data_IF_859749235982
#
_entry.id   IF_859749235982
#
_cell.length_a   1.000
_cell.length_b   1.000
_cell.length_c   1.000
_cell.angle_alpha   90.00
_cell.angle_beta   90.00
_cell.angle_gamma   90.00
#
_symmetry.space_group_name_H-M   'P 1'
#
loop_
_entity.id
_entity.type
_entity.pdbx_description
1 polymer ?
#
# COMPACT_ATOMS: atom_id res chain seq x y z
N UNK A 1 28.71 10.29 -0.73
CA UNK A 1 27.31 9.56 -0.76
C UNK A 1 27.65 8.00 -0.85
N UNK A 2 26.92 7.46 -0.44
CA UNK A 2 27.36 6.13 -0.34
C UNK A 2 26.14 5.14 -1.52
N UNK A 3 27.08 4.60 -2.78
CA UNK A 3 26.42 3.86 -3.45
C UNK A 3 25.89 2.71 -3.46
N UNK A 4 24.59 2.33 -3.30
CA UNK A 4 24.21 0.86 -3.60
C UNK A 4 23.74 0.05 -5.30
N UNK A 5 24.24 -1.18 -5.47
CA UNK A 5 23.31 -1.66 -6.56
C UNK A 5 22.30 -2.50 -6.00
N UNK A 6 21.27 -2.16 -6.26
CA UNK A 6 20.04 -3.00 -5.75
C UNK A 6 20.05 -3.70 -6.85
N UNK A 7 19.94 -5.15 -7.47
CA UNK A 7 19.89 -6.08 -8.97
C UNK A 7 19.50 -7.06 -8.78
N UNK A 8 18.22 -7.37 -9.69
CA UNK A 8 17.17 -8.52 -9.51
C UNK A 8 18.21 -9.24 -10.06
N UNK A 9 17.78 -10.83 -9.79
CA UNK A 9 18.53 -11.64 -10.67
C UNK A 9 17.65 -13.17 -11.08
N UNK A 10 17.46 -13.96 -11.66
CA UNK A 10 16.96 -15.27 -11.86
C UNK A 10 17.58 -16.35 -11.90
N UNK A 11 18.00 -17.27 -12.84
CA UNK A 11 18.77 -18.39 -12.67
C UNK A 11 20.43 -17.98 -13.31
N UNK A 12 20.46 -16.79 -14.04
CA UNK A 12 21.83 -16.49 -14.51
C UNK A 12 22.70 -15.38 -13.38
N UNK A 13 23.02 -15.85 -12.74
CA UNK A 13 23.99 -15.17 -11.76
C UNK A 13 25.25 -13.98 -12.99
N UNK A 14 25.60 -14.33 -14.13
CA UNK A 14 26.27 -13.68 -15.10
C UNK A 14 25.72 -12.26 -15.33
N UNK A 15 24.84 -12.30 -15.31
CA UNK A 15 23.98 -10.68 -15.28
C UNK A 15 24.30 -9.90 -14.23
N UNK A 16 25.05 -10.22 -12.84
CA UNK A 16 25.33 -9.08 -11.45
C UNK A 16 27.34 -8.60 -12.77
N UNK A 17 27.67 -9.36 -12.70
CA UNK A 17 29.13 -9.83 -13.30
C UNK A 17 28.69 -8.45 -14.61
N UNK A 18 28.11 -9.20 -15.50
CA UNK A 18 28.46 -8.02 -16.14
C UNK A 18 27.61 -6.85 -16.01
N UNK A 19 27.06 -6.14 -15.15
CA UNK A 19 26.68 -5.45 -14.40
C UNK A 19 27.62 -4.79 -13.90
N UNK A 20 27.96 -4.94 -12.90
CA UNK A 20 29.56 -4.56 -12.27
C UNK A 20 30.66 -4.21 -13.35
N UNK A 21 30.87 -5.21 -14.26
CA UNK A 21 32.06 -4.86 -15.33
C UNK A 21 31.30 -3.75 -16.22
N UNK A 22 29.90 -3.69 -16.62
CA UNK A 22 29.93 -2.85 -17.22
C UNK A 22 30.07 -1.10 -16.62
N UNK A 23 29.33 -1.17 -15.40
CA UNK A 23 29.47 0.07 -14.39
C UNK A 23 30.45 0.56 -14.54
N UNK A 24 32.22 -0.62 -14.21
CA UNK A 24 33.36 0.21 -14.23
C UNK A 24 33.49 0.82 -15.10
N UNK A 25 33.56 -0.33 -16.57
CA UNK A 25 34.13 0.12 -17.67
C UNK A 25 33.76 1.72 -18.45
N UNK A 26 32.77 1.91 -18.01
CA UNK A 26 31.58 3.17 -18.35
C UNK A 26 31.93 4.32 -17.59
N UNK A 27 32.36 4.20 -16.32
CA UNK A 27 33.05 5.45 -15.43
C UNK A 27 32.15 5.86 -14.62
N UNK A 28 30.68 4.93 -14.19
CA UNK A 28 29.68 5.24 -13.59
C UNK A 28 30.01 5.41 -11.82
N UNK A 29 29.27 5.78 -11.18
CA UNK A 29 29.56 5.61 -9.95
C UNK A 29 29.41 4.32 -9.33
N UNK A 30 30.67 3.52 -8.87
CA UNK A 30 31.24 2.50 -8.65
C UNK A 30 29.94 1.91 -7.30
N UNK A 31 29.42 0.66 -6.75
CA UNK A 31 28.57 0.39 -5.87
C UNK A 31 29.87 0.14 -4.57
N UNK A 32 29.71 0.50 -2.99
CA UNK A 32 29.72 0.41 -2.36
C UNK A 32 29.76 -1.10 -1.94
N UNK A 33 28.59 -1.21 -1.92
CA UNK A 33 27.57 -2.25 -1.53
C UNK A 33 26.47 -2.68 -2.75
N UNK A 34 26.34 -4.36 -2.74
CA UNK A 34 25.58 -5.08 -3.84
C UNK A 34 24.51 -5.74 -3.33
N UNK A 35 23.31 -5.70 -3.29
CA UNK A 35 22.28 -6.33 -2.88
C UNK A 35 21.87 -6.89 -3.81
N UNK A 36 21.46 -8.31 -3.99
CA UNK A 36 20.59 -9.44 -4.94
C UNK A 36 19.64 -9.25 -4.44
N UNK A 37 18.26 -9.32 -5.07
CA UNK A 37 17.04 -9.67 -4.62
C UNK A 37 16.80 -10.89 -5.91
N UNK A 38 15.88 -12.21 -5.09
CA UNK A 38 16.08 -13.53 -6.32
C UNK A 38 15.13 -14.10 -5.01
N UNK A 39 14.77 -15.42 -5.69
CA UNK A 39 13.81 -16.88 -5.10
C UNK A 39 14.95 -17.56 -4.84
N UNK A 40 14.35 -18.68 -4.12
CA UNK A 40 15.24 -19.71 -3.09
C UNK A 40 16.03 -20.20 -4.36
N UNK A 41 15.12 -20.98 -5.61
CA UNK A 41 16.06 -21.96 -6.37
C UNK A 41 16.92 -20.80 -7.16
N UNK A 42 17.04 -19.63 -7.08
CA UNK A 42 18.13 -18.20 -8.41
C UNK A 42 18.86 -18.01 -6.93
N UNK A 43 18.79 -18.56 -5.83
CA UNK A 43 19.91 -18.16 -4.66
C UNK A 43 21.20 -19.60 -4.57
N UNK A 44 20.53 -20.43 -4.97
CA UNK A 44 21.46 -21.50 -4.68
C UNK A 44 22.44 -21.20 -5.81
N UNK A 45 22.05 -20.99 -7.61
CA UNK A 45 23.27 -20.66 -8.26
C UNK A 45 24.05 -19.31 -7.47
N UNK A 46 23.28 -18.58 -7.21
CA UNK A 46 24.17 -16.81 -7.24
C UNK A 46 25.41 -17.55 -5.91
N UNK A 47 24.97 -17.87 -4.78
CA UNK A 47 25.88 -18.52 -3.88
C UNK A 47 26.91 -19.54 -4.65
N UNK A 48 26.53 -20.53 -5.48
CA UNK A 48 27.66 -21.34 -6.04
C UNK A 48 28.49 -20.47 -7.18
N UNK A 49 27.72 -19.98 -7.77
CA UNK A 49 29.06 -19.07 -9.21
C UNK A 49 29.51 -17.48 -8.23
N UNK A 50 28.98 -17.07 -7.82
CA UNK A 50 29.60 -15.51 -7.29
C UNK A 50 29.72 -15.69 -6.48
N UNK A 51 29.86 -16.58 -4.85
CA UNK A 51 30.63 -16.63 -3.97
C UNK A 51 31.45 -17.52 -4.47
N UNK A 52 31.24 -19.01 -4.11
CA UNK A 52 31.82 -20.37 -3.64
C UNK A 52 33.15 -20.38 -5.34
N UNK A 53 32.67 -20.22 -6.60
CA UNK A 53 33.52 -20.23 -7.63
C UNK A 53 34.11 -19.37 -7.77
N UNK A 54 33.63 -17.87 -6.91
CA UNK A 54 34.58 -16.43 -6.87
C UNK A 54 34.58 -15.69 -7.65
N UNK A 55 33.34 -15.78 -8.98
CA UNK A 55 33.47 -14.95 -10.10
C UNK A 55 33.64 -13.51 -9.94
N UNK A 56 33.04 -13.32 -8.68
CA UNK A 56 33.10 -11.32 -8.18
C UNK A 56 34.45 -11.27 -8.03
N UNK A 57 34.97 -12.12 -7.74
CA UNK A 57 36.85 -12.20 -6.74
C UNK A 57 37.61 -11.72 -8.23
N UNK A 58 37.04 -12.90 -9.14
CA UNK A 58 37.50 -12.88 -10.49
C UNK A 58 37.71 -12.10 -11.28
N UNK A 59 36.40 -11.30 -10.98
CA UNK A 59 35.97 -9.84 -11.80
C UNK A 59 36.64 -8.70 -11.23
N UNK A 60 36.92 -8.67 -10.19
CA UNK A 60 37.55 -7.68 -9.35
C UNK A 60 39.05 -7.66 -9.88
N UNK A 61 39.57 -8.72 -9.19
CA UNK A 61 41.03 -8.85 -9.89
C UNK A 61 41.36 -9.22 -11.09
N UNK A 62 40.44 -9.50 -12.16
CA UNK A 62 41.33 -9.33 -13.87
C UNK A 62 40.42 -7.84 -13.98
N UNK A 63 40.17 -7.11 -13.59
CA UNK A 63 39.58 -6.21 -14.03
C UNK A 63 40.04 -4.40 -13.89
N UNK A 64 40.67 -4.65 -11.75
CA UNK A 64 41.22 -4.03 -11.06
C UNK A 64 39.71 -3.02 -10.24
N UNK A 65 38.51 -3.41 -10.21
CA UNK A 65 37.44 -2.93 -10.00
C UNK A 65 37.51 -2.33 -8.31
N UNK A 66 37.03 -1.14 -8.04
CA UNK A 66 36.92 -0.74 -6.55
C UNK A 66 36.34 -1.63 -6.01
N UNK A 67 36.65 -1.79 -4.71
CA UNK A 67 36.00 -2.59 -3.64
C UNK A 67 34.66 -2.75 -3.51
N UNK A 68 34.00 -3.43 -3.22
CA UNK A 68 32.80 -2.91 -2.26
C UNK A 68 32.45 -4.38 -1.67
N UNK A 69 31.37 -4.59 -0.41
CA UNK A 69 30.73 -5.44 -0.17
C UNK A 69 29.71 -6.29 -0.89
N UNK A 70 29.72 -7.88 -0.80
CA UNK A 70 29.16 -8.74 -1.38
C UNK A 70 28.84 -9.70 -0.44
N UNK A 71 28.20 -10.50 0.17
CA UNK A 71 28.41 -11.31 1.18
C UNK A 71 26.88 -12.06 1.36
N UNK A 72 26.86 -13.13 1.89
CA UNK A 72 25.75 -14.09 1.84
C UNK A 72 24.08 -13.39 2.17
N UNK A 73 24.58 -12.40 3.43
CA UNK A 73 23.38 -11.85 4.04
C UNK A 73 22.38 -10.46 3.14
N UNK A 74 23.53 -10.17 1.87
CA UNK A 74 22.97 -9.35 0.74
C UNK A 74 22.18 -10.39 -0.19
N UNK A 75 22.34 -11.55 -0.32
CA UNK A 75 21.15 -12.15 -0.80
C UNK A 75 19.59 -12.09 -0.05
N UNK A 76 19.09 -11.04 -0.72
CA UNK A 76 17.40 -10.75 -0.57
C UNK A 76 16.71 -11.59 -1.14
N UNK A 77 15.71 -12.63 -0.35
CA UNK A 77 14.56 -13.68 -0.80
C UNK A 77 13.88 -13.03 -1.22
N UNK A 78 12.77 -12.91 -1.86
CA UNK A 78 11.80 -12.87 -2.16
C UNK A 78 10.38 -13.61 -1.23
N UNK A 79 9.51 -12.78 -0.61
CA UNK A 79 8.68 -13.27 0.44
C UNK A 79 7.18 -13.72 0.25
N UNK A 80 6.34 -14.62 0.38
CA UNK A 80 4.92 -14.33 0.59
C UNK A 80 4.88 -13.47 1.48
N UNK A 81 3.51 -13.07 1.85
CA UNK A 81 2.44 -11.92 3.38
C UNK A 81 3.02 -12.57 4.32
N UNK A 82 2.94 -13.73 4.74
CA UNK A 82 3.52 -14.79 5.53
C UNK A 82 5.06 -15.36 5.79
N UNK A 83 5.92 -14.67 5.81
CA UNK A 83 7.39 -14.33 5.43
C UNK A 83 8.17 -15.51 4.81
N UNK A 84 7.02 -16.64 4.18
CA UNK A 84 7.67 -17.86 3.59
C UNK A 84 8.34 -17.05 2.36
N UNK A 85 9.78 -17.73 1.85
CA UNK A 85 10.45 -17.26 0.88
C UNK A 85 9.79 -17.89 -0.97
N UNK A 86 9.55 -16.86 -1.44
CA UNK A 86 8.96 -17.58 -2.71
C UNK A 86 10.14 -18.52 -3.89
N UNK A 87 9.79 -19.67 -3.85
CA UNK A 87 10.35 -20.90 -4.70
C UNK A 87 11.10 -20.24 -5.92
N UNK A 88 10.29 -20.09 -6.60
CA UNK A 88 10.18 -20.21 -8.21
C UNK A 88 9.92 -18.77 -8.97
N UNK A 89 8.27 -18.70 -8.77
CA UNK A 89 7.71 -17.16 -9.02
C UNK A 89 7.21 -17.50 -10.25
N UNK A 90 6.57 -19.07 -10.44
CA UNK A 90 5.68 -19.54 -11.34
C UNK A 90 4.48 -19.10 -11.47
N UNK A 91 3.79 -19.36 -10.11
CA UNK A 91 2.49 -19.36 -10.28
C UNK A 91 2.01 -18.04 -10.28
N UNK A 92 0.28 -17.71 -10.18
CA UNK A 92 -0.18 -16.73 -10.23
C UNK A 92 -0.12 -15.82 -8.79
N UNK A 93 -0.15 -16.84 -7.33
CA UNK A 93 -0.10 -16.43 -6.48
C UNK A 93 1.16 -15.81 -5.85
N UNK A 94 2.26 -16.08 -6.94
CA UNK A 94 3.29 -15.77 -6.34
C UNK A 94 4.01 -14.30 -7.04
N UNK A 95 2.79 -13.79 -7.99
CA UNK A 95 3.12 -12.80 -8.39
C UNK A 95 3.18 -11.49 -7.78
N UNK A 96 2.10 -11.69 -6.78
CA UNK A 96 1.71 -10.54 -5.98
C UNK A 96 2.68 -10.48 -5.09
N UNK A 97 3.32 -11.50 -4.73
CA UNK A 97 4.97 -11.90 -3.47
C UNK A 97 5.78 -11.20 -4.05
N UNK A 98 6.10 -11.33 -5.09
CA UNK A 98 6.87 -10.89 -5.87
C UNK A 98 6.70 -9.08 -5.67
N UNK A 99 6.27 -8.86 -5.84
CA UNK A 99 5.73 -7.24 -6.50
C UNK A 99 5.65 -7.18 -5.36
N UNK A 100 4.89 -7.44 -4.07
CA UNK A 100 5.04 -6.64 -2.83
C UNK A 100 6.76 -6.61 -2.09
N UNK A 101 7.67 -7.81 -2.76
CA UNK A 101 8.46 -8.27 -1.89
C UNK A 101 9.20 -7.34 -2.42
N UNK A 102 9.67 -6.88 -3.59
CA UNK A 102 10.67 -5.90 -4.57
C UNK A 102 10.28 -4.61 -3.96
N UNK A 103 8.94 -3.96 -3.88
CA UNK A 103 8.54 -2.89 -3.51
C UNK A 103 9.15 -2.68 -2.28
N UNK A 104 8.90 -3.46 -1.27
CA UNK A 104 9.58 -3.48 -0.03
C UNK A 104 10.38 -3.12 0.03
N UNK A 105 11.39 -3.86 -0.74
CA UNK A 105 12.73 -3.78 -0.31
C UNK A 105 13.48 -2.43 -1.08
N UNK A 106 13.05 -2.10 -2.33
CA UNK A 106 13.25 -0.65 -2.91
C UNK A 106 12.44 0.41 -1.94
N UNK A 107 11.49 0.38 -1.17
CA UNK A 107 11.20 1.50 -0.21
C UNK A 107 11.97 1.27 0.94
N UNK A 108 12.65 0.16 1.68
CA UNK A 108 13.34 0.17 2.66
C UNK A 108 14.24 1.14 2.81
N UNK A 109 15.28 0.95 1.12
CA UNK A 109 16.40 1.35 0.93
C UNK A 109 16.57 3.24 0.73
N UNK A 110 15.32 3.01 -0.14
CA UNK A 110 15.25 4.68 -0.18
C UNK A 110 14.91 5.63 0.81
N UNK A 111 14.58 4.97 2.27
CA UNK A 111 14.44 5.28 3.56
C UNK A 111 15.52 6.52 3.73
N UNK A 112 17.03 5.50 3.52
CA UNK A 112 17.90 6.45 3.75
C UNK A 112 18.84 7.48 2.74
N UNK A 113 18.34 8.95 3.34
CA UNK A 113 18.80 9.50 2.47
C UNK A 113 20.21 9.84 1.91
N UNK A 114 21.09 9.56 2.43
CA UNK A 114 22.49 9.31 2.23
C UNK A 114 23.23 7.93 1.44
N UNK A 115 22.18 7.83 0.99
CA UNK A 115 22.48 7.00 0.14
C UNK A 115 22.25 7.23 -1.62
N UNK A 116 22.85 6.58 -2.70
CA UNK A 116 22.06 6.41 -4.04
C UNK A 116 22.09 5.10 -4.46
N UNK A 117 20.70 4.55 -4.52
CA UNK A 117 20.71 3.27 -5.27
C UNK A 117 20.42 3.68 -6.82
N UNK A 118 21.74 2.44 -6.93
CA UNK A 118 21.59 2.30 -8.51
C UNK A 118 20.71 0.52 -8.76
N UNK A 119 19.54 0.66 -9.25
CA UNK A 119 18.58 -0.53 -9.56
C UNK A 119 18.99 -1.17 -10.85
N UNK A 120 19.24 -2.32 -11.05
CA UNK A 120 19.46 -2.89 -12.53
C UNK A 120 18.42 -4.01 -12.60
N UNK A 121 17.93 -4.10 -13.54
CA UNK A 121 16.44 -4.49 -14.24
C UNK A 121 16.73 -5.76 -15.21
N UNK A 122 18.35 -6.60 -14.93
CA UNK A 122 18.39 -7.08 -16.56
C UNK A 122 18.25 -8.95 -16.18
N UNK A 123 17.84 -8.89 -14.68
CA UNK A 123 18.03 -10.53 -14.86
C UNK A 123 16.51 -10.91 -14.21
N UNK A 124 16.38 -12.23 -13.88
CA UNK A 124 14.68 -12.88 -13.53
C UNK A 124 13.61 -12.78 -14.73
N UNK A 125 12.95 -12.84 -14.15
CA UNK A 125 11.64 -13.22 -14.76
C UNK A 125 11.53 -11.33 -14.88
N UNK A 126 10.56 -11.22 -16.53
CA UNK A 126 10.13 -10.32 -17.10
C UNK A 126 9.08 -9.51 -16.63
N UNK A 127 8.63 -9.81 -15.39
CA UNK A 127 7.84 -9.13 -14.00
C UNK A 127 8.35 -8.75 -12.92
N UNK A 128 9.57 -9.50 -12.63
CA UNK A 128 10.40 -8.84 -11.66
C UNK A 128 11.03 -7.66 -12.31
N UNK A 129 11.37 -7.18 -13.41
CA UNK A 129 12.21 -6.16 -14.21
C UNK A 129 10.54 -4.44 -14.19
N UNK A 130 9.78 -5.60 -14.33
CA UNK A 130 8.73 -4.49 -14.08
C UNK A 130 8.39 -4.00 -12.96
N UNK A 131 8.29 -5.09 -11.85
CA UNK A 131 7.83 -4.62 -10.72
C UNK A 131 9.19 -3.88 -9.66
N UNK A 132 10.29 -3.69 -10.49
CA UNK A 132 11.31 -3.18 -9.54
C UNK A 132 11.54 -1.65 -10.92
N UNK A 133 11.11 -1.66 -12.08
CA UNK A 133 10.99 -0.55 -12.82
C UNK A 133 9.38 0.49 -12.29
N UNK A 134 8.88 -0.01 -11.71
CA UNK A 134 7.34 0.54 -11.07
C UNK A 134 7.96 0.80 -9.39
N UNK A 135 8.50 0.05 -8.67
CA UNK A 135 8.94 0.20 -7.43
C UNK A 135 9.95 1.81 -7.50
N UNK A 136 10.73 1.52 -8.42
CA UNK A 136 11.29 2.61 -8.83
C UNK A 136 10.94 4.20 -9.53
N UNK A 137 9.85 4.07 -10.17
CA UNK A 137 9.09 5.04 -10.01
C UNK A 137 8.18 5.46 -8.97
N UNK A 138 7.65 4.53 -8.11
CA UNK A 138 7.23 5.55 -6.56
C UNK A 138 7.92 5.99 -5.62
N UNK A 139 9.09 5.24 -5.89
CA UNK A 139 9.47 5.05 -5.03
C UNK A 139 11.54 5.98 -4.40
N UNK A 140 11.65 5.73 -5.99
CA UNK A 140 12.78 6.43 -6.53
C UNK A 140 13.17 8.12 -6.23
N UNK A 141 14.76 8.44 -5.94
CA UNK A 141 14.63 9.59 -5.48
C UNK A 141 15.52 10.38 -6.78
N UNK A 142 15.50 11.23 -6.51
CA UNK A 142 16.16 12.06 -8.02
C UNK A 142 17.68 11.96 -8.19
N UNK A 143 18.65 11.59 -6.75
CA UNK A 143 19.87 10.70 -7.16
C UNK A 143 19.86 9.15 -7.25
N UNK A 144 18.48 8.68 -7.27
CA UNK A 144 18.91 7.15 -7.94
C UNK A 144 18.32 6.78 -9.42
N UNK A 145 19.08 5.61 -9.74
CA UNK A 145 19.54 5.65 -11.15
C UNK A 145 18.51 3.99 -11.58
N UNK A 146 17.78 3.46 -12.15
CA UNK A 146 17.43 2.78 -13.03
C UNK A 146 18.26 1.88 -14.18
N UNK A 147 18.84 0.86 -14.11
CA UNK A 147 19.55 1.10 -15.75
C UNK A 147 19.29 -0.84 -16.01
N UNK A 148 19.84 -1.03 -17.21
CA UNK A 148 19.64 -2.21 -17.79
C UNK A 148 21.09 -2.72 -18.12
N UNK A 149 21.43 -3.51 -18.16
CA UNK A 149 22.74 -4.61 -18.85
C UNK A 149 22.84 -4.91 -19.87
N UNK A 150 23.67 -4.55 -21.50
CA UNK A 150 23.11 -5.61 -22.70
C UNK A 150 24.31 -6.01 -23.03
N UNK A 151 24.38 -7.25 -23.47
CA UNK A 151 25.68 -7.88 -23.62
C UNK A 151 25.39 -8.69 -25.32
N UNK A 152 26.20 -8.43 -25.86
CA UNK A 152 26.29 -8.85 -27.32
C UNK A 152 25.44 -10.18 -27.55
N UNK A 153 24.60 -10.24 -28.47
CA UNK A 153 23.86 -11.54 -28.75
C UNK A 153 24.72 -12.73 -28.86
N UNK A 154 25.78 -13.56 -29.08
CA UNK A 154 26.68 -14.14 -29.26
C UNK A 154 26.78 -15.20 -28.08
N UNK A 155 26.97 -13.76 -26.89
CA UNK A 155 26.96 -14.16 -25.32
C UNK A 155 26.35 -14.13 -24.64
N UNK A 156 24.74 -13.50 -24.80
CA UNK A 156 23.77 -14.20 -24.21
C UNK A 156 23.19 -15.77 -23.98
N UNK A 157 23.21 -15.65 -22.71
CA UNK A 157 22.40 -17.30 -22.22
C UNK A 157 23.60 -18.30 -22.26
N UNK A 158 25.16 -17.38 -22.39
CA UNK A 158 26.18 -18.55 -22.32
C UNK A 158 26.48 -18.82 -20.53
N UNK A 159 26.53 -19.93 -20.13
CA UNK A 159 26.73 -20.47 -18.41
C UNK A 159 27.86 -20.28 -18.18
N UNK A 160 29.05 -20.09 -19.53
CA UNK A 160 30.55 -20.04 -19.11
C UNK A 160 30.56 -18.35 -19.50
N UNK A 161 29.88 -17.26 -19.64
CA UNK A 161 30.44 -16.16 -20.27
C UNK A 161 29.97 -15.13 -18.96
N UNK A 162 30.77 -14.42 -17.88
CA UNK A 162 30.61 -13.56 -16.77
C UNK A 162 30.55 -12.58 -17.00
N UNK A 163 31.93 -11.79 -17.94
CA UNK A 163 32.32 -10.71 -18.45
C UNK A 163 33.21 -10.84 -19.34
N UNK A 164 33.89 -9.52 -20.03
CA UNK A 164 34.78 -9.65 -21.03
C UNK A 164 35.96 -10.02 -20.88
N UNK A 165 36.94 -10.32 -21.05
CA UNK A 165 38.50 -10.74 -20.77
C UNK A 165 39.22 -9.88 -21.12
N UNK A 166 40.22 -9.55 -20.36
CA UNK A 166 41.28 -8.70 -21.56
C UNK A 166 42.34 -9.38 -22.32
N UNK A 167 42.42 -10.74 -21.94
CA UNK A 167 43.56 -12.01 -22.99
C UNK A 167 42.51 -12.76 -23.42
N UNK A 168 43.21 -13.29 -24.50
CA UNK A 168 41.91 -14.24 -25.31
C UNK A 168 41.76 -15.37 -24.22
N UNK A 169 39.82 -15.62 -24.26
CA UNK A 169 39.47 -16.53 -23.87
C UNK A 169 38.55 -17.43 -24.38
N UNK A 170 38.58 -18.65 -24.87
CA UNK A 170 38.42 -19.22 -25.72
C UNK A 170 36.53 -20.08 -25.17
N UNK A 171 35.42 -19.93 -25.46
CA UNK A 171 34.15 -20.30 -24.84
C UNK A 171 33.29 -21.08 -25.94
N UNK A 172 32.80 -22.07 -26.11
CA UNK A 172 32.38 -23.42 -26.49
C UNK A 172 30.57 -22.50 -26.36
N UNK A 173 30.05 -22.61 -27.62
CA UNK A 173 28.14 -22.23 -27.76
C UNK A 173 28.23 -23.56 -28.81
N UNK A 174 27.88 -24.75 -28.70
CA UNK A 174 27.35 -25.45 -29.58
C UNK A 174 29.12 -25.95 -30.57
N UNK A 175 28.69 -25.70 -31.88
CA UNK A 175 29.96 -25.80 -32.64
C UNK A 175 30.79 -24.73 -32.79
N UNK A 176 30.45 -23.18 -32.33
CA UNK A 176 30.47 -22.36 -32.39
C UNK A 176 32.02 -22.20 -31.22
N UNK A 177 33.05 -21.49 -31.18
CA UNK A 177 34.22 -21.22 -30.88
C UNK A 177 33.97 -19.27 -30.50
N UNK A 178 33.84 -18.68 -29.15
CA UNK A 178 33.70 -17.11 -29.01
C UNK A 178 35.00 -16.94 -28.22
N UNK A 179 35.31 -15.93 -28.29
CA UNK A 179 36.45 -15.02 -27.64
C UNK A 179 35.56 -14.62 -26.40
N UNK A 180 35.90 -14.75 -25.35
CA UNK A 180 35.06 -13.48 -24.42
C UNK A 180 35.63 -12.20 -24.08
N UNK A 181 37.10 -11.79 -25.15
CA UNK A 181 37.61 -10.81 -25.14
C UNK A 181 36.72 -9.75 -26.08
N UNK A 182 35.91 -10.19 -27.09
CA UNK A 182 35.24 -9.92 -27.93
C UNK A 182 33.94 -9.22 -27.43
N UNK A 183 33.49 -9.61 -26.44
CA UNK A 183 32.13 -9.48 -26.19
C UNK A 183 32.04 -8.14 -25.70
N UNK A 184 30.89 -7.66 -26.27
CA UNK A 184 30.70 -6.26 -25.50
C UNK A 184 29.60 -6.13 -24.52
N UNK A 185 29.90 -5.38 -24.09
CA UNK A 185 29.09 -5.42 -22.74
C UNK A 185 28.78 -3.50 -22.39
N UNK A 186 27.56 -3.28 -22.13
CA UNK A 186 26.94 -1.73 -22.29
C UNK A 186 26.09 -2.30 -21.41
N UNK A 187 25.94 -0.27 -20.36
CA UNK A 187 24.99 -0.70 -19.41
C UNK A 187 24.15 0.70 -20.05
N UNK A 188 22.91 0.72 -19.82
CA UNK A 188 21.88 1.76 -20.75
C UNK A 188 21.16 2.06 -18.99
N UNK A 189 21.04 2.93 -18.83
CA UNK A 189 20.16 3.81 -17.99
C UNK A 189 19.23 4.32 -18.64
N UNK A 190 17.84 3.32 -17.67
CA UNK A 190 16.30 3.38 -18.57
C UNK A 190 15.69 4.96 -18.18
N UNK A 191 15.17 5.67 -18.37
CA UNK A 191 14.32 6.87 -18.03
C UNK A 191 13.31 6.29 -17.52
N UNK A 192 12.73 7.12 -16.26
CA UNK A 192 11.41 6.78 -15.91
C UNK A 192 11.11 7.93 -14.95
N UNK A 193 9.25 7.79 -14.44
CA UNK A 193 8.51 8.86 -14.44
C UNK A 193 8.41 8.78 -12.61
N UNK A 194 9.06 9.86 -12.34
CA UNK A 194 9.48 9.83 -10.20
C UNK A 194 7.99 10.48 -10.22
N UNK A 195 7.21 9.54 -9.95
CA UNK A 195 6.21 9.94 -8.37
C UNK A 195 6.65 10.27 -7.16
N UNK A 196 7.40 9.56 -6.67
CA UNK A 196 7.77 9.95 -5.38
C UNK A 196 7.45 11.51 -4.73
N UNK A 197 7.72 12.72 -5.53
CA UNK A 197 7.44 13.87 -5.36
C UNK A 197 6.00 14.05 -5.62
N UNK A 198 4.65 13.51 -6.47
CA UNK A 198 3.50 13.55 -6.66
C UNK A 198 2.75 12.68 -5.58
N UNK A 199 3.32 11.98 -4.95
CA UNK A 199 2.50 11.16 -3.97
C UNK A 199 3.07 11.50 -2.88
N UNK A 200 1.90 11.92 -2.00
CA UNK A 200 1.50 12.37 -0.71
C UNK A 200 2.28 12.01 0.61
N UNK A 201 3.78 12.81 1.25
CA UNK A 201 4.59 12.11 2.23
C UNK A 201 4.06 10.59 3.07
N UNK A 202 2.83 10.93 3.87
CA UNK A 202 2.42 10.01 4.42
C UNK A 202 1.60 8.76 3.86
N UNK A 203 1.15 8.97 2.96
CA UNK A 203 1.21 7.99 1.99
C UNK A 203 2.08 7.26 1.63
N UNK A 204 3.37 7.85 1.15
CA UNK A 204 4.60 6.99 0.68
C UNK A 204 5.11 6.28 2.22
N UNK A 205 4.82 6.67 3.13
CA UNK A 205 5.27 6.07 4.72
C UNK A 205 3.76 4.96 5.36
N UNK A 206 2.76 5.16 4.33
CA UNK A 206 1.37 3.58 4.39
C UNK A 206 1.61 2.75 3.33
N UNK A 207 2.58 3.31 2.19
CA UNK A 207 3.09 2.19 1.38
C UNK A 207 4.19 1.14 1.76
N UNK A 208 5.42 1.97 2.80
CA UNK A 208 6.47 0.92 3.44
C UNK A 208 5.71 -0.03 4.12
N UNK A 209 4.33 -0.47 4.43
CA UNK A 209 3.29 -0.87 5.62
C UNK A 209 2.45 -1.63 4.58
N UNK A 210 2.41 -1.39 3.57
CA UNK A 210 1.05 -1.88 2.77
C UNK A 210 1.30 -2.93 1.16
N UNK A 211 0.80 -3.86 1.05
CA UNK A 211 1.14 -4.30 -0.03
C UNK A 211 1.38 -3.71 -1.41
N UNK A 212 1.78 -4.15 -2.98
CA UNK A 212 1.65 -3.56 -3.85
C UNK A 212 0.13 -3.67 -4.82
N UNK A 213 -0.40 -4.20 -4.31
CA UNK A 213 -1.40 -4.56 -4.75
C UNK A 213 -2.35 -3.33 -3.52
N UNK A 214 -2.27 -3.41 -2.88
CA UNK A 214 -3.15 -2.27 -1.84
C UNK A 214 -2.90 -0.62 -2.34
N UNK A 215 -1.21 -0.71 -2.73
CA UNK A 215 -0.65 0.78 -3.14
C UNK A 215 -1.40 1.25 -4.22
N UNK A 216 -1.44 0.12 -5.52
CA UNK A 216 -2.12 0.59 -6.55
C UNK A 216 -3.77 0.33 -6.22
N UNK A 217 -4.56 0.29 -5.44
CA UNK A 217 -5.43 0.36 -5.32
C UNK A 217 -5.92 1.57 -4.46
N UNK A 218 -4.84 2.30 -3.91
CA UNK A 218 -5.07 3.50 -3.12
C UNK A 218 -4.48 4.76 -4.54
N UNK A 219 -4.02 4.42 -4.80
CA UNK A 219 -3.49 5.67 -6.27
C UNK A 219 -4.62 5.51 -7.06
N UNK A 220 -5.31 4.41 -7.69
CA UNK A 220 -6.45 4.27 -8.63
C UNK A 220 -7.54 5.10 -7.53
N UNK A 221 -7.88 5.30 -6.61
CA UNK A 221 -8.59 5.45 -5.64
C UNK A 221 -8.83 7.10 -5.16
N UNK A 222 -7.12 7.86 -5.74
CA UNK A 222 -6.94 9.32 -5.76
C UNK A 222 -7.32 9.46 -7.44
N UNK A 223 -7.13 8.91 -7.97
CA UNK A 223 -7.89 9.14 -9.46
C UNK A 223 -9.77 9.68 -9.58
N UNK A 224 -9.84 8.92 -8.77
CA UNK A 224 -11.48 9.31 -8.62
C UNK A 224 -12.33 11.12 -8.06
N UNK A 225 -13.11 11.39 -9.00
CA UNK A 225 -13.64 13.06 -8.77
C UNK A 225 -14.36 12.40 -7.81
N UNK A 226 -15.28 11.76 -7.37
CA UNK A 226 -16.26 11.20 -6.62
C UNK A 226 -16.05 10.73 -5.84
N UNK A 227 -15.58 11.15 -4.39
CA UNK A 227 -15.29 10.29 -2.98
C UNK A 227 -16.70 9.18 -2.78
N UNK A 228 -16.54 8.02 -2.70
CA UNK A 228 -17.53 6.72 -2.38
C UNK A 228 -17.16 6.72 -1.11
N UNK A 229 -17.80 6.59 -0.20
CA UNK A 229 -17.92 6.29 1.64
C UNK A 229 -18.59 5.23 1.68
N UNK A 230 -17.85 3.70 1.90
CA UNK A 230 -19.00 2.58 2.54
C UNK A 230 -18.90 2.70 3.43
N UNK A 231 -19.96 2.54 4.57
CA UNK A 231 -19.76 1.84 6.14
C UNK A 231 -20.57 0.69 6.35
N UNK A 232 -19.28 -0.27 6.20
CA UNK A 232 -19.29 -1.94 6.63
C UNK A 232 -19.35 -1.59 8.02
N UNK A 233 -20.89 -1.70 8.22
CA UNK A 233 -20.84 -2.05 10.14
C UNK A 233 -20.72 -3.52 10.54
N UNK A 234 -20.07 -4.12 9.91
CA UNK A 234 -20.14 -5.62 10.11
C UNK A 234 -18.63 -5.57 10.44
N UNK A 235 -17.76 -4.58 9.71
CA UNK A 235 -16.07 -4.93 9.80
C UNK A 235 -15.89 -3.81 10.54
N UNK A 236 -16.86 -2.97 10.92
CA UNK A 236 -16.76 -1.99 12.22
C UNK A 236 -15.41 -0.75 11.50
N UNK A 237 -15.62 -0.65 10.27
CA UNK A 237 -15.08 0.74 9.53
C UNK A 237 -15.71 0.90 8.48
N UNK A 238 -15.08 2.25 7.87
CA UNK A 238 -15.67 2.84 6.87
C UNK A 238 -14.17 2.65 5.24
N UNK A 239 -15.43 2.08 4.53
CA UNK A 239 -14.19 1.84 3.35
C UNK A 239 -14.58 3.16 2.60
N UNK A 240 -13.09 4.07 1.52
CA UNK A 240 -13.26 5.28 1.44
C UNK A 240 -12.38 5.04 0.20
N UNK A 241 -12.99 4.36 -1.28
CA UNK A 241 -12.36 4.38 -2.45
C UNK A 241 -11.44 3.08 -2.08
N UNK A 242 -11.64 2.05 -1.30
CA UNK A 242 -11.36 1.08 -1.11
C UNK A 242 -10.07 0.86 0.12
N UNK A 243 -10.21 2.40 1.15
CA UNK A 243 -9.13 2.04 1.86
C UNK A 243 -10.32 1.82 3.15
N UNK A 244 -9.72 0.55 3.96
CA UNK A 244 -10.43 0.56 5.27
C UNK A 244 -10.23 1.69 6.28
N UNK A 245 -10.82 2.33 7.24
CA UNK A 245 -10.53 3.02 8.53
C UNK A 245 -11.47 2.56 9.89
N UNK A 246 -10.75 1.72 10.06
CA UNK A 246 -11.49 1.61 11.56
C UNK A 246 -11.85 2.10 12.37
N UNK A 247 -13.09 2.09 12.86
CA UNK A 247 -13.58 2.73 13.63
C UNK A 247 -14.39 2.17 15.12
N UNK A 248 -13.76 2.69 16.25
CA UNK A 248 -14.86 1.70 17.31
C UNK A 248 -16.55 1.58 16.74
N UNK A 249 -17.41 0.90 17.77
CA UNK A 249 -18.64 0.80 17.13
C UNK A 249 -19.65 2.27 17.08
N UNK A 250 -19.30 2.75 18.58
CA UNK A 250 -19.73 3.98 19.14
C UNK A 250 -19.19 5.61 17.89
N UNK A 251 -18.32 5.22 17.37
CA UNK A 251 -18.06 6.62 16.23
C UNK A 251 -18.21 6.51 14.81
N UNK A 252 -18.57 4.82 14.82
CA UNK A 252 -18.78 3.97 13.33
C UNK A 252 -20.32 4.64 13.07
N UNK A 253 -21.24 4.47 14.19
CA UNK A 253 -22.74 4.50 14.14
C UNK A 253 -23.02 6.13 14.37
N UNK A 254 -22.26 6.76 14.81
CA UNK A 254 -22.35 8.58 14.91
C UNK A 254 -22.23 8.93 13.88
N UNK A 255 -21.23 8.11 12.94
CA UNK A 255 -20.74 8.85 11.67
C UNK A 255 -22.33 8.54 10.43
N UNK A 256 -22.26 7.37 10.47
CA UNK A 256 -23.74 6.75 9.84
C UNK A 256 -24.97 7.13 10.38
N UNK A 257 -24.97 7.46 11.32
CA UNK A 257 -26.60 8.25 11.88
C UNK A 257 -26.49 10.26 11.57
N UNK A 258 -25.37 10.59 11.05
CA UNK A 258 -24.83 12.04 10.88
C UNK A 258 -25.04 12.12 9.37
N UNK A 259 -24.81 10.76 8.16
CA UNK A 259 -24.83 10.90 7.44
C UNK A 259 -26.27 10.86 6.85
N UNK A 260 -27.11 10.16 7.61
CA UNK A 260 -28.72 10.44 7.58
C UNK A 260 -29.58 11.27 7.94
N UNK A 261 -29.01 12.43 8.37
CA UNK A 261 -29.72 13.89 8.78
C UNK A 261 -30.03 14.10 7.39
N UNK A 262 -31.41 15.15 7.75
CA UNK A 262 -31.46 16.10 6.33
C UNK A 262 -30.00 17.15 6.40
N UNK A 263 -29.78 17.07 5.24
CA UNK A 263 -28.46 17.87 4.46
C UNK A 263 -26.84 17.17 5.08
N UNK A 264 -26.87 16.14 6.38
CA UNK A 264 -26.28 15.86 6.72
C UNK A 264 -25.97 16.52 7.45
N UNK A 265 -26.70 17.14 8.12
CA UNK A 265 -25.70 18.18 9.15
C UNK A 265 -27.30 17.89 10.47
N UNK A 266 -26.25 19.01 11.60
CA UNK A 266 -27.00 18.92 12.66
C UNK A 266 -26.70 20.68 13.29
N UNK A 267 -27.52 20.90 13.85
CA UNK A 267 -27.09 22.60 14.48
C UNK A 267 -27.02 22.20 15.93
N UNK A 268 -25.80 22.48 16.44
CA UNK A 268 -25.40 22.03 18.41
C UNK A 268 -25.49 23.21 18.45
N UNK A 269 -26.77 22.94 19.20
CA UNK A 269 -27.47 24.48 20.10
C UNK A 269 -27.90 23.96 21.49
N UNK A 270 -28.41 24.84 22.19
CA UNK A 270 -28.98 24.85 23.62
C UNK A 270 -30.46 24.16 23.32
N UNK A 271 -31.51 23.90 22.22
CA UNK A 271 -32.38 23.09 22.39
C UNK A 271 -32.36 22.05 21.57
N UNK A 272 -31.22 22.05 21.09
CA UNK A 272 -30.42 19.95 20.71
C UNK A 272 -29.99 19.27 21.70
N UNK A 273 -29.26 20.29 22.94
CA UNK A 273 -29.01 19.84 23.83
C UNK A 273 -29.80 19.37 25.37
N UNK A 274 -31.28 19.92 24.88
CA UNK A 274 -32.38 19.93 25.89
C UNK A 274 -33.35 18.63 24.76
N UNK A 275 -32.99 18.25 23.96
CA UNK A 275 -34.25 17.25 23.54
C UNK A 275 -34.10 16.03 22.86
N UNK A 276 -34.20 15.00 23.29
CA UNK A 276 -33.58 13.36 23.17
C UNK A 276 -33.91 12.71 21.95
N UNK A 277 -35.02 13.61 21.23
CA UNK A 277 -35.26 13.17 19.31
C UNK A 277 -33.84 12.47 19.09
N UNK A 278 -32.91 13.48 18.96
CA UNK A 278 -31.88 13.17 17.96
C UNK A 278 -30.73 11.76 18.46
N UNK A 279 -31.11 12.05 20.09
CA UNK A 279 -30.31 10.78 21.03
C UNK A 279 -31.14 9.40 20.75
N UNK A 280 -32.45 9.53 20.83
CA UNK A 280 -33.28 8.44 20.55
C UNK A 280 -32.94 7.82 18.90
N UNK A 281 -33.13 8.46 17.79
CA UNK A 281 -32.56 7.96 16.54
C UNK A 281 -31.19 7.73 16.71
N UNK A 282 -30.22 8.02 16.98
CA UNK A 282 -28.74 7.71 16.97
C UNK A 282 -28.20 6.56 17.97
N UNK A 283 -29.56 6.02 19.19
CA UNK A 283 -29.07 4.85 19.59
C UNK A 283 -29.74 3.95 18.63
N UNK A 284 -31.27 4.31 18.24
CA UNK A 284 -31.44 2.72 16.93
C UNK A 284 -30.37 2.71 15.96
N UNK A 285 -29.86 3.75 15.20
CA UNK A 285 -28.60 3.87 14.56
C UNK A 285 -27.51 2.52 15.22
N UNK A 286 -27.08 2.58 16.56
CA UNK A 286 -25.88 2.01 16.94
C UNK A 286 -26.58 1.05 17.42
N UNK A 287 -27.70 0.40 17.91
CA UNK A 287 -28.54 -1.01 18.56
C UNK A 287 -28.03 -2.05 17.14
N UNK A 288 -28.02 -1.37 15.57
CA UNK A 288 -27.69 -1.85 14.45
C UNK A 288 -26.34 -2.73 14.54
N UNK A 289 -25.67 -1.54 14.63
CA UNK A 289 -24.30 -2.04 14.90
C UNK A 289 -23.37 -3.17 16.16
N UNK A 290 -24.05 -2.32 17.25
CA UNK A 290 -23.47 -2.88 18.31
C UNK A 290 -24.10 -2.87 19.52
N UNK A 291 -23.42 -3.70 21.06
CA UNK A 291 -24.71 -3.41 22.10
C UNK A 291 -23.76 -3.09 23.11
N UNK A 292 -22.66 -2.41 23.20
CA UNK A 292 -21.96 -2.09 24.46
C UNK A 292 -22.97 -1.24 25.20
N UNK A 293 -23.46 -1.88 26.51
CA UNK A 293 -24.31 -1.34 27.16
C UNK A 293 -23.77 0.04 27.71
N UNK A 294 -22.01 0.32 27.85
CA UNK A 294 -22.21 1.76 28.05
C UNK A 294 -21.99 2.96 27.50
N UNK A 295 -22.67 2.40 26.39
CA UNK A 295 -23.29 3.52 25.31
C UNK A 295 -24.48 3.82 25.83
N UNK A 296 -25.11 2.66 25.79
CA UNK A 296 -27.26 3.09 26.42
C UNK A 296 -26.59 3.96 27.94
N UNK A 297 -26.07 3.06 28.32
CA UNK A 297 -25.83 4.05 29.97
C UNK A 297 -25.67 4.92 29.72
N UNK A 298 -24.88 5.45 28.96
CA UNK A 298 -24.42 7.19 29.09
C UNK A 298 -25.62 7.89 28.46
N UNK A 299 -26.61 7.28 27.95
CA UNK A 299 -27.66 7.96 27.59
C UNK A 299 -28.95 7.60 28.27
N UNK A 300 -28.53 7.01 29.38
CA UNK A 300 -29.63 6.95 31.12
C UNK A 300 -30.80 5.83 30.74
N UNK A 301 -30.40 5.05 29.27
CA UNK A 301 -31.46 4.31 29.08
C UNK A 301 -30.48 2.20 28.98
N UNK A 302 -31.28 1.30 28.72
CA UNK A 302 -30.73 0.23 28.59
C UNK A 302 -31.28 -0.55 27.24
N UNK A 303 -30.14 -1.13 26.67
CA UNK A 303 -30.63 -1.58 25.37
C UNK A 303 -31.79 -2.59 25.01
N UNK A 304 -32.43 -2.77 26.13
CA UNK A 304 -33.35 -3.60 25.81
C UNK A 304 -34.72 -2.34 25.65
N UNK A 305 -34.88 -1.04 26.25
CA UNK A 305 -35.64 -0.17 25.95
C UNK A 305 -35.35 0.32 24.24
N UNK A 306 -34.11 0.52 24.00
CA UNK A 306 -33.76 0.91 22.62
C UNK A 306 -34.37 0.05 21.40
N UNK A 307 -34.02 -1.11 21.82
CA UNK A 307 -34.70 -2.45 20.78
C UNK A 307 -36.08 -2.76 20.72
N UNK A 308 -36.68 -2.56 21.73
CA UNK A 308 -38.57 -2.62 22.24
C UNK A 308 -39.25 -1.54 22.02
N UNK A 309 -38.50 -0.24 21.52
CA UNK A 309 -39.98 1.02 21.89
C UNK A 309 -39.30 1.49 20.07
N UNK A 310 -40.13 1.96 19.71
CA UNK A 310 -39.53 2.97 18.30
C UNK A 310 -39.14 3.71 18.72
N UNK A 311 -38.20 4.97 17.67
CA UNK A 311 -37.91 5.68 18.01
C UNK A 311 -38.35 7.02 18.20
N UNK A 312 -39.63 6.98 18.19
CA UNK A 312 -40.78 8.04 18.65
C UNK A 312 -41.08 7.67 20.31
N UNK A 313 -41.22 6.50 20.57
CA UNK A 313 -41.50 6.42 21.73
C UNK A 313 -40.02 6.28 22.62
N UNK A 314 -39.23 6.16 22.18
CA UNK A 314 -37.83 6.50 22.89
C UNK A 314 -37.76 7.77 23.27
N UNK A 315 -38.04 8.23 22.03
CA UNK A 315 -37.73 10.07 22.49
C UNK A 315 -38.49 11.13 23.60
N UNK A 316 -39.96 9.65 23.92
CA UNK A 316 -40.71 10.17 24.87
C UNK A 316 -40.21 9.98 26.27
N UNK A 317 -39.48 8.98 26.20
CA UNK A 317 -38.68 8.80 27.77
C UNK A 317 -38.56 9.69 28.30
N UNK A 318 -38.84 9.93 29.82
CA UNK A 318 -38.78 11.11 30.63
C UNK A 318 -37.02 10.63 30.90
N UNK A 319 -36.45 9.30 31.33
CA UNK A 319 -35.10 9.27 31.65
C UNK A 319 -34.07 9.38 30.64
N UNK A 320 -34.43 9.51 29.51
CA UNK A 320 -33.67 9.69 28.28
C UNK A 320 -32.55 10.71 28.37
N UNK A 321 -31.84 10.89 28.15
CA UNK A 321 -30.47 12.01 28.35
C UNK A 321 -30.59 12.86 26.83
N UNK A 322 -31.05 13.91 26.32
CA UNK A 322 -30.21 14.62 25.01
C UNK A 322 -28.58 14.23 24.58
N UNK A 323 -27.99 14.61 24.10
CA UNK A 323 -26.83 14.54 23.35
C UNK A 323 -26.26 16.05 24.34
N UNK A 324 -25.16 15.66 24.87
CA UNK A 324 -23.89 16.26 25.66
C UNK A 324 -23.35 16.99 24.51
N UNK A 325 -23.20 18.32 24.48
CA UNK A 325 -21.83 19.19 23.94
C UNK A 325 -20.59 18.63 24.03
N UNK A 326 -20.30 18.29 25.38
CA UNK A 326 -19.25 17.61 25.14
C UNK A 326 -18.52 15.77 24.22
N UNK A 327 -19.53 14.99 24.47
CA UNK A 327 -20.11 13.68 23.81
C UNK A 327 -20.25 13.84 22.33
N UNK A 328 -20.33 15.10 21.67
CA UNK A 328 -20.47 15.54 20.56
C UNK A 328 -19.25 15.56 19.73
N UNK A 329 -18.77 16.94 20.59
CA UNK A 329 -17.04 17.08 20.44
C UNK A 329 -16.37 16.24 20.41
N UNK A 330 -16.16 15.21 21.16
CA UNK A 330 -15.10 14.00 21.60
C UNK A 330 -15.11 13.05 20.78
N UNK A 331 -16.62 12.90 20.17
CA UNK A 331 -16.91 11.83 19.08
C UNK A 331 -16.18 12.17 17.44
N UNK A 332 -17.01 13.87 17.59
CA UNK A 332 -16.15 13.90 16.47
C UNK A 332 -15.11 14.26 16.29
N UNK A 333 -13.66 14.68 17.28
CA UNK A 333 -12.45 15.01 17.59
C UNK A 333 -12.00 12.82 17.46
N UNK A 334 -12.51 12.12 17.48
CA UNK A 334 -12.15 10.84 17.40
C UNK A 334 -12.75 10.57 15.72
N UNK A 335 -13.35 10.60 15.71
CA UNK A 335 -13.61 10.30 14.24
C UNK A 335 -12.75 11.24 13.11
N UNK A 336 -12.26 12.06 12.94
CA UNK A 336 -11.68 13.06 12.69
C UNK A 336 -10.10 12.60 12.51
N UNK A 337 -9.95 11.94 13.62
CA UNK A 337 -8.50 11.81 14.42
C UNK A 337 -8.39 10.27 13.38
N UNK A 338 -9.18 9.74 13.64
CA UNK A 338 -9.36 8.37 12.69
C UNK A 338 -8.92 8.43 11.14
N UNK A 339 -9.48 9.39 10.89
CA UNK A 339 -9.43 10.14 9.26
C UNK A 339 -8.19 10.52 8.69
N UNK A 340 -7.67 10.95 9.85
CA UNK A 340 -6.47 11.98 9.57
C UNK A 340 -5.14 10.91 9.87
N UNK A 341 -5.55 10.00 10.30
CA UNK A 341 -4.42 8.72 10.28
C UNK A 341 -4.15 7.94 9.38
N UNK A 342 -5.53 7.51 9.00
CA UNK A 342 -5.05 6.41 7.99
C UNK A 342 -5.78 7.23 6.27
N UNK A 343 -6.21 8.50 6.14
CA UNK A 343 -5.97 9.14 4.58
C UNK A 343 -5.16 10.12 4.68
N UNK A 344 -5.27 10.73 3.67
CA UNK A 344 -4.13 11.74 3.15
C UNK A 344 -4.90 13.24 3.72
N UNK A 345 -4.39 14.35 3.61
CA UNK A 345 -5.35 15.88 3.92
C UNK A 345 -6.11 15.90 3.30
N UNK A 346 -6.05 15.69 1.76
CA UNK A 346 -7.07 16.00 1.15
C UNK A 346 -8.49 15.23 1.22
N UNK A 347 -8.20 13.85 1.17
CA UNK A 347 -9.66 12.90 1.42
C UNK A 347 -10.01 12.98 3.07
N UNK A 348 -9.45 12.82 3.85
CA UNK A 348 -9.34 13.23 5.26
C UNK A 348 -10.36 14.61 5.41
N UNK A 349 -10.26 15.35 4.48
CA UNK A 349 -10.63 16.95 5.07
C UNK A 349 -11.88 17.01 3.68
N UNK A 350 -12.42 16.00 2.59
CA UNK A 350 -13.40 15.83 2.51
C UNK A 350 -14.27 14.70 2.79
N UNK A 351 -14.14 13.77 3.93
CA UNK A 351 -15.09 12.99 5.16
C UNK A 351 -15.18 13.64 5.59
N UNK A 352 -14.74 14.21 6.61
CA UNK A 352 -14.61 14.64 8.19
C UNK A 352 -15.71 15.43 8.26
N UNK A 353 -16.00 15.30 9.65
CA UNK A 353 -17.34 15.82 10.43
C UNK A 353 -17.24 17.10 10.46
N UNK A 354 -17.10 18.42 9.91
CA UNK A 354 -16.75 19.55 9.78
C UNK A 354 -17.98 20.68 10.60
N UNK A 355 -17.06 21.46 11.29
CA UNK A 355 -17.66 22.27 12.18
C UNK A 355 -17.89 23.77 11.63
N UNK A 356 -18.96 24.46 11.90
CA UNK A 356 -18.77 26.32 11.95
C UNK A 356 -20.08 26.45 13.02
N UNK A 357 -19.29 27.41 13.35
CA UNK A 357 -20.12 27.80 14.72
C UNK A 357 -20.63 29.06 13.76
N UNK A 358 -21.94 29.35 13.94
CA UNK A 358 -23.03 30.43 12.51
C UNK A 358 -23.44 31.43 13.56
N UNK A 359 -23.40 31.05 14.98
CA UNK A 359 -24.33 31.78 16.39
C UNK A 359 -22.91 32.39 17.20
N UNK A 360 -21.98 33.25 17.23
CA UNK A 360 -20.68 33.12 18.28
C UNK A 360 -21.20 33.62 19.38
N UNK A 361 -22.82 33.85 20.11
CA UNK A 361 -22.86 34.93 20.98
C UNK A 361 -23.58 33.84 21.76
N UNK A 362 -24.35 33.05 20.85
CA UNK A 362 -25.14 31.49 21.22
C UNK A 362 -24.26 30.27 21.82
N UNK A 363 -23.16 30.42 21.43
CA UNK A 363 -22.36 29.32 21.00
C UNK A 363 -22.55 28.22 20.40
N UNK A 364 -23.85 28.42 18.89
CA UNK A 364 -24.56 27.37 18.21
C UNK A 364 -23.62 27.09 17.40
N UNK A 365 -23.20 25.55 16.96
CA UNK A 365 -22.15 25.04 15.90
C UNK A 365 -23.25 24.25 15.54
N UNK A 366 -23.03 24.12 13.83
CA UNK A 366 -23.21 23.15 12.89
C UNK A 366 -22.36 21.99 12.93
N UNK A 367 -22.44 20.80 12.90
CA UNK A 367 -21.65 19.96 12.27
C UNK A 367 -22.16 19.29 11.02
N UNK A 368 -21.41 18.74 10.17
CA UNK A 368 -22.72 18.32 8.80
C UNK A 368 -20.60 17.60 8.10
N UNK A 369 -21.50 16.57 7.26
CA UNK A 369 -20.54 16.02 6.22
C UNK A 369 -20.93 16.60 5.13
N UNK A 370 -19.75 16.26 4.19
CA UNK A 370 -20.64 16.86 2.32
C UNK A 370 -21.40 16.06 1.92
N UNK A 371 -22.13 17.22 1.33
CA UNK A 371 -23.47 16.33 0.56
C UNK A 371 -23.60 15.58 -0.62
N UNK A 372 -21.91 16.35 -1.28
CA UNK A 372 -21.03 15.69 -2.50
C UNK A 372 -20.72 14.04 -2.20
N UNK A 373 -20.76 13.34 -1.37
CA UNK A 373 -20.59 12.05 -0.73
C UNK A 373 -21.49 11.22 -1.43
N UNK A 374 -20.74 10.08 -1.66
CA UNK A 374 -21.56 9.14 -1.79
C UNK A 374 -21.42 8.18 -0.45
N UNK A 375 -22.95 7.96 -0.04
CA UNK A 375 -22.44 7.17 1.55
C UNK A 375 -23.62 5.65 1.21
N UNK A 376 -22.70 4.89 1.08
CA UNK A 376 -23.25 3.37 1.00
C UNK A 376 -23.26 2.66 1.99
N UNK A 377 -24.27 1.71 2.90
CA UNK A 377 -23.99 0.90 3.76
C UNK A 377 -24.57 -0.41 3.66
N UNK A 378 -24.25 -1.38 4.40
CA UNK A 378 -24.26 -2.92 4.37
C UNK A 378 -26.02 -3.09 5.33
N UNK A 379 -26.29 -2.23 5.78
CA UNK A 379 -27.81 -2.34 6.65
C UNK A 379 -28.84 -2.32 5.60
N UNK A 380 -28.59 -1.73 4.28
CA UNK A 380 -29.39 -1.86 3.02
C UNK A 380 -30.14 -3.10 2.31
N UNK A 381 -28.96 -3.47 2.18
CA UNK A 381 -28.48 -4.59 1.25
C UNK A 381 -29.87 -5.85 1.68
N UNK A 382 -30.19 -6.06 2.96
CA UNK A 382 -31.31 -6.87 3.07
C UNK A 382 -32.62 -6.79 3.00
N UNK A 383 -33.29 -5.43 2.70
CA UNK A 383 -35.02 -5.15 2.24
C UNK A 383 -34.88 -5.42 1.13
N UNK A 384 -34.34 -4.93 -0.22
CA UNK A 384 -34.48 -5.89 -1.41
C UNK A 384 -34.18 -7.10 -1.71
N UNK A 385 -33.28 -8.46 -0.76
CA UNK A 385 -33.53 -9.63 -0.81
C UNK A 385 -34.92 -10.57 -0.28
N UNK A 386 -35.33 -9.52 0.59
CA UNK A 386 -36.94 -10.17 1.02
C UNK A 386 -38.21 -9.69 -0.07
N UNK A 387 -37.96 -8.71 -0.41
CA UNK A 387 -39.09 -8.30 -1.88
C UNK A 387 -38.85 -9.53 -3.13
N UNK A 388 -37.52 -9.74 -3.23
CA UNK A 388 -37.38 -10.80 -4.52
C UNK A 388 -37.45 -11.92 -4.07
N UNK A 389 -37.60 -12.54 -2.49
CA UNK A 389 -38.13 -13.97 -2.78
C UNK A 389 -39.67 -14.05 -2.28
N UNK A 390 -40.06 -12.80 -1.83
CA UNK A 390 -41.92 -13.07 -1.95
C UNK A 390 -42.88 -12.90 -3.01
N UNK A 391 -42.03 -12.63 -3.92
CA UNK A 391 -42.99 -12.48 -5.71
C UNK A 391 -42.40 -13.26 -6.45
N UNK A 392 -41.90 -14.43 -5.80
CA UNK A 392 -41.40 -15.62 -6.43
C UNK A 392 -42.54 -16.85 -5.82
N UNK A 393 -43.33 -16.72 -5.16
CA UNK A 393 -43.82 -17.42 -4.80
C UNK A 393 -45.55 -17.32 -5.18
N UNK A 394 -45.92 -16.40 -6.13
CA UNK A 394 -47.66 -16.20 -6.61
C UNK A 394 -47.54 -16.41 -8.26
N UNK A 395 -46.72 -17.24 -8.90
CA UNK A 395 -47.03 -18.38 -9.75
C UNK A 395 -46.80 -19.53 -10.38
N UNK A 396 -47.42 -20.08 -9.25
CA UNK A 396 -47.85 -21.40 -9.50
C UNK A 396 -49.11 -21.51 -8.81
N UNK A 397 -50.04 -21.67 -9.68
CA UNK A 397 -51.51 -22.12 -9.78
C UNK A 397 -52.49 -22.06 -10.93
#
# INVERSE_FOLDING_TARGET
MKTILLSIMGTSPQVLTETLYAIHMQGKPFPDEVYLITSVNAKAKAVEWLLEKGQIEHLKTHHNLPDFKFELSHILLMEHDNGEAVYDGREEEDQQSIADSITRIVAKFTVDENCQIHASIAGGRKTMAFYMGYAMSMFGREQDVLSHVFVSKEFEFLEQFFFPTLNDNYITKGDKVLNAKEAKVTLAEIPFVRMRNMVDPGFINQMEHNSFSQSIALLNAYKNKKIKVEVATRKKCLIVNGIEVKLPPKELAFYLWLSKQPLRQINVGRQFCSDPVSSASYLKTYSMIAGDSRVFASFNVDREDVEGCSEESLSKLPALQPFEKDWLQQTRSKINGQLKKWLDESLASAIEIKSHEHDTQLHEVRYFISESLVVEHDLEKEESKVICQANSFAFVL
#
